data_IF_137503648201
#
_entry.id   IF_137503648201
#
_cell.length_a   1.000
_cell.length_b   1.000
_cell.length_c   1.000
_cell.angle_alpha   90.00
_cell.angle_beta   90.00
_cell.angle_gamma   90.00
#
_symmetry.space_group_name_H-M   'P 1'
#
loop_
_entity.id
_entity.type
_entity.pdbx_description
1 polymer ?
#
# COMPACT_ATOMS: atom_id res chain seq x y z
N UNK A 1 -10.80 5.71 -12.13
CA UNK A 1 -11.74 6.12 -11.27
C UNK A 1 -11.93 5.41 -10.06
N UNK A 2 -11.85 5.43 -8.60
CA UNK A 2 -11.58 4.83 -7.41
C UNK A 2 -12.49 3.54 -7.42
N UNK A 3 -12.16 2.54 -6.92
CA UNK A 3 -13.08 1.06 -6.85
C UNK A 3 -13.31 0.96 -5.41
N UNK A 4 -14.36 0.46 -4.77
CA UNK A 4 -14.22 -0.33 -3.59
C UNK A 4 -14.31 -1.87 -3.69
N UNK A 5 -13.52 -2.49 -3.47
CA UNK A 5 -13.91 -4.26 -3.28
C UNK A 5 -13.58 -5.36 -2.25
N UNK A 6 -14.46 -6.03 -2.11
CA UNK A 6 -14.17 -7.14 -0.81
C UNK A 6 -12.85 -8.01 -1.31
N UNK A 7 -11.87 -8.22 -0.67
CA UNK A 7 -10.64 -8.76 -0.75
C UNK A 7 -10.46 -9.67 -0.05
N UNK A 8 -10.82 -10.01 1.42
CA UNK A 8 -11.45 -11.56 2.03
C UNK A 8 -12.72 -11.50 2.62
N UNK A 9 -13.23 -12.53 3.16
CA UNK A 9 -14.21 -12.63 4.30
C UNK A 9 -13.84 -13.71 5.53
N UNK A 10 -14.36 -13.51 6.22
CA UNK A 10 -14.71 -15.20 7.30
C UNK A 10 -15.20 -15.99 6.84
N UNK A 11 -15.15 -17.26 7.20
CA UNK A 11 -15.75 -18.35 6.78
C UNK A 11 -17.22 -18.09 7.51
N UNK A 12 -17.99 -19.44 7.28
CA UNK A 12 -19.28 -19.24 8.30
C UNK A 12 -19.01 -19.93 9.63
N UNK A 13 -17.89 -20.38 9.76
CA UNK A 13 -17.54 -20.64 11.51
C UNK A 13 -16.89 -19.25 12.17
N UNK A 14 -16.31 -18.65 11.43
CA UNK A 14 -16.32 -16.96 11.61
C UNK A 14 -14.38 -17.01 11.96
N UNK A 15 -14.18 -17.88 12.12
CA UNK A 15 -12.27 -18.40 12.44
C UNK A 15 -11.53 -18.35 11.76
N UNK A 16 -11.78 -18.50 10.25
CA UNK A 16 -10.54 -18.49 9.57
C UNK A 16 -10.83 -17.14 8.20
N UNK A 17 -10.27 -16.65 7.76
CA UNK A 17 -10.08 -15.42 6.73
C UNK A 17 -9.92 -16.36 5.09
N UNK A 18 -10.82 -16.24 4.66
CA UNK A 18 -11.09 -16.56 3.42
C UNK A 18 -10.98 -15.24 1.96
N UNK A 19 -9.64 -15.32 1.36
CA UNK A 19 -9.38 -14.78 0.18
C UNK A 19 -10.33 -14.66 -0.51
N UNK A 20 -11.39 -13.16 -0.93
CA UNK A 20 -12.31 -13.67 -2.00
C UNK A 20 -11.42 -12.55 -3.33
N UNK A 21 -11.35 -13.24 -4.75
CA UNK A 21 -11.04 -12.71 -6.09
C UNK A 21 -12.80 -12.62 -6.65
N UNK A 22 -12.42 -11.44 -7.85
CA UNK A 22 -12.96 -11.63 -8.67
C UNK A 22 -13.00 -12.08 -9.88
N UNK A 23 -13.70 -13.33 -10.32
CA UNK A 23 -13.49 -13.97 -11.00
C UNK A 23 -14.18 -13.04 -12.78
N UNK A 24 -13.48 -12.46 -13.51
CA UNK A 24 -14.39 -11.50 -14.36
C UNK A 24 -12.95 -12.27 -15.46
N UNK A 25 -13.46 -12.33 -16.80
CA UNK A 25 -12.36 -12.31 -17.97
C UNK A 25 -11.87 -11.11 -17.99
N UNK A 26 -10.27 -11.43 -18.44
CA UNK A 26 -9.75 -10.52 -18.07
C UNK A 26 -9.17 -9.53 -16.88
N UNK A 27 -9.08 -9.91 -16.18
CA UNK A 27 -9.47 -9.19 -14.30
C UNK A 27 -9.22 -9.70 -13.10
N UNK A 28 -8.07 -10.74 -13.41
CA UNK A 28 -8.01 -11.90 -12.18
C UNK A 28 -7.06 -10.86 -11.01
N UNK A 29 -8.05 -10.21 -9.92
CA UNK A 29 -7.40 -10.30 -8.68
C UNK A 29 -7.02 -10.95 -7.84
N UNK A 30 -5.97 -11.20 -7.31
CA UNK A 30 -5.41 -11.39 -5.97
C UNK A 30 -6.21 -11.40 -5.01
N UNK A 31 -7.23 -12.39 -3.95
CA UNK A 31 -7.51 -12.04 -3.01
C UNK A 31 -6.39 -11.88 -1.74
N UNK A 32 -7.14 -11.55 -0.69
CA UNK A 32 -6.80 -11.52 0.49
C UNK A 32 -6.51 -10.15 1.10
N UNK A 33 -6.23 -10.01 2.27
CA UNK A 33 -5.93 -8.37 2.62
C UNK A 33 -4.27 -8.45 1.89
N UNK A 34 -4.24 -6.57 1.83
CA UNK A 34 -2.63 -6.52 0.69
C UNK A 34 -1.99 -5.23 1.76
N UNK A 35 -1.03 -5.13 1.87
CA UNK A 35 0.06 -4.07 2.33
C UNK A 35 0.54 -3.65 0.93
N UNK A 36 0.95 -2.33 1.17
CA UNK A 36 1.41 -1.85 0.04
C UNK A 36 3.13 -0.91 0.48
N UNK A 37 4.26 -0.93 -0.01
CA UNK A 37 5.14 -0.91 0.48
C UNK A 37 6.18 0.12 -0.66
N UNK A 38 6.37 0.97 -0.36
CA UNK A 38 7.54 1.80 -1.52
C UNK A 38 9.24 1.11 -1.52
N UNK A 39 9.60 0.64 -2.49
CA UNK A 39 11.07 0.35 -2.14
C UNK A 39 11.69 1.48 -3.14
N UNK A 40 12.78 2.01 -2.20
CA UNK A 40 13.72 2.99 -2.05
C UNK A 40 15.42 2.51 -2.13
N UNK A 41 15.87 2.90 -3.83
CA UNK A 41 17.62 2.74 -3.97
C UNK A 41 18.06 4.16 -3.12
N UNK A 42 18.83 4.03 -2.46
CA UNK A 42 19.74 5.52 -1.94
C UNK A 42 18.35 6.87 -2.04
N UNK A 43 17.25 6.20 -1.25
CA UNK A 43 16.34 7.38 -1.03
C UNK A 43 15.33 7.58 -2.33
N UNK A 44 15.32 7.16 -3.63
CA UNK A 44 14.57 7.21 -4.60
C UNK A 44 14.06 5.66 -4.74
N UNK A 45 12.75 6.53 -4.67
CA UNK A 45 11.40 4.95 -5.20
C UNK A 45 12.05 4.60 -6.45
N UNK A 46 12.04 3.54 -6.27
CA UNK A 46 12.09 2.59 -7.88
C UNK A 46 11.28 1.34 -8.17
N UNK A 47 9.85 1.28 -7.30
CA UNK A 47 8.92 0.71 -7.63
C UNK A 47 7.72 0.53 -6.08
N UNK A 48 6.90 0.26 -6.57
CA UNK A 48 5.70 -0.22 -5.44
C UNK A 48 5.47 -1.21 -5.62
N UNK A 49 5.67 -2.35 -3.81
CA UNK A 49 5.64 -3.77 -4.00
C UNK A 49 4.02 -3.78 -3.21
N UNK A 50 3.05 -4.67 -3.48
CA UNK A 50 2.08 -5.36 -2.84
C UNK A 50 2.19 -6.36 -2.43
N UNK A 51 2.11 -6.74 -1.29
CA UNK A 51 2.33 -8.28 -0.71
C UNK A 51 0.61 -8.55 -0.29
N UNK A 52 0.29 -9.81 -0.45
CA UNK A 52 -0.67 -10.42 0.54
C UNK A 52 -0.19 -10.63 2.11
N UNK A 53 -1.31 -9.79 2.66
CA UNK A 53 -1.23 -10.08 4.19
C UNK A 53 -1.97 -10.91 5.16
N UNK A 54 -2.16 -12.13 4.49
CA UNK A 54 -3.43 -12.87 5.29
C UNK A 54 -2.87 -13.46 6.30
N UNK A 55 -2.57 -13.32 7.60
CA UNK A 55 -2.22 -13.19 8.61
C UNK A 55 -3.17 -11.75 9.72
N UNK A 56 -2.81 -10.65 8.11
CA UNK A 56 -3.19 -8.79 8.75
C UNK A 56 -2.44 -8.89 10.52
N UNK A 57 -0.97 -9.34 10.29
CA UNK A 57 -0.26 -9.60 11.25
C UNK A 57 0.99 -8.14 11.33
N UNK A 58 0.93 -7.14 10.39
CA UNK A 58 1.89 -6.13 9.78
C UNK A 58 3.27 -6.46 9.82
N UNK A 59 3.77 -8.12 9.61
CA UNK A 59 5.07 -8.08 9.23
C UNK A 59 5.59 -8.42 8.40
N UNK A 60 6.21 -8.52 7.59
CA UNK A 60 7.11 -8.07 6.04
C UNK A 60 7.10 -9.66 5.51
N UNK A 61 6.21 -10.32 5.40
CA UNK A 61 6.52 -11.91 4.57
C UNK A 61 7.67 -11.95 3.21
N UNK A 62 8.02 -10.72 2.74
CA UNK A 62 8.83 -10.58 1.58
C UNK A 62 10.15 -10.32 1.57
N UNK A 63 11.11 -10.69 1.58
CA UNK A 63 12.43 -10.35 2.08
C UNK A 63 13.09 -9.41 0.95
N UNK A 64 13.12 -8.00 1.49
CA UNK A 64 13.61 -6.77 0.65
C UNK A 64 14.86 -7.23 0.69
N UNK A 65 15.85 -7.09 -0.73
CA UNK A 65 17.31 -7.40 -1.16
C UNK A 65 17.74 -5.86 -0.31
N UNK A 66 19.33 -6.49 -0.14
CA UNK A 66 20.17 -5.69 0.71
C UNK A 66 20.52 -4.45 0.54
N UNK A 67 20.62 -3.84 -0.86
CA UNK A 67 20.57 -2.82 -1.79
C UNK A 67 19.20 -2.02 -1.18
N UNK A 68 18.18 -2.06 -1.63
CA UNK A 68 17.06 -1.69 -0.67
C UNK A 68 16.60 -1.34 0.51
N UNK A 69 15.59 -0.46 1.12
CA UNK A 69 14.48 -0.43 1.70
C UNK A 69 13.05 -0.27 1.34
N UNK A 70 12.54 -0.62 1.93
CA UNK A 70 10.93 -0.93 2.38
C UNK A 70 10.48 0.17 2.99
N UNK A 71 9.11 1.04 2.71
CA UNK A 71 8.83 1.97 3.36
C UNK A 71 7.33 1.52 3.43
N UNK A 72 6.61 1.15 4.52
CA UNK A 72 4.91 0.70 4.26
C UNK A 72 4.21 2.45 3.89
N UNK A 73 3.50 1.88 2.83
CA UNK A 73 2.16 2.90 2.46
C UNK A 73 0.37 2.87 2.66
N UNK A 74 0.41 1.91 3.34
CA UNK A 74 -0.48 1.67 4.39
C UNK A 74 -0.51 2.29 5.71
N UNK A 75 -1.25 2.59 6.66
CA UNK A 75 -0.71 3.03 7.88
C UNK A 75 -2.44 2.62 8.53
N UNK A 76 -2.87 2.46 9.84
CA UNK A 76 -3.21 2.62 10.59
C UNK A 76 -4.28 4.17 10.90
N UNK A 77 -5.00 4.45 10.44
CA UNK A 77 -5.82 5.75 10.94
C UNK A 77 -7.17 5.31 11.98
N UNK A 78 -7.41 4.06 12.00
CA UNK A 78 -8.41 4.13 12.93
C UNK A 78 -8.51 2.21 13.38
N UNK A 79 -8.65 1.60 14.44
CA UNK A 79 -8.56 0.73 14.58
C UNK A 79 -10.09 0.80 15.74
N UNK A 80 -10.27 -0.52 15.77
CA UNK A 80 -11.59 -0.82 16.51
C UNK A 80 -12.61 0.10 16.89
N UNK A 81 -13.35 1.15 15.50
CA UNK A 81 -14.03 2.09 15.62
C UNK A 81 -13.35 3.27 16.07
N UNK A 82 -11.99 3.40 16.60
CA UNK A 82 -11.44 4.70 17.17
C UNK A 82 -10.58 4.95 16.35
N UNK A 83 -10.51 6.72 15.75
CA UNK A 83 -9.66 7.30 15.32
C UNK A 83 -8.35 7.30 16.05
N UNK A 84 -7.02 7.46 14.97
CA UNK A 84 -5.34 7.64 15.81
C UNK A 84 -6.01 8.85 15.95
N UNK A 85 -5.42 9.79 17.33
CA UNK A 85 -5.42 10.74 17.48
C UNK A 85 -4.35 11.95 17.26
N UNK A 86 -3.44 11.28 16.42
CA UNK A 86 -1.92 11.89 15.77
C UNK A 86 -2.58 12.72 14.29
N UNK A 87 -3.59 11.84 13.84
CA UNK A 87 -3.98 12.27 12.59
C UNK A 87 -5.18 13.44 12.53
N UNK A 88 -5.50 13.97 13.54
CA UNK A 88 -6.71 14.40 14.13
C UNK A 88 -6.50 16.43 13.78
N UNK A 89 -7.47 16.86 13.61
CA UNK A 89 -7.14 18.20 14.13
C UNK A 89 -6.13 19.06 12.63
N UNK A 90 -5.65 20.11 13.60
CA UNK A 90 -4.39 21.32 12.62
C UNK A 90 -2.89 20.16 12.79
N UNK A 91 -2.70 19.70 13.60
CA UNK A 91 -1.51 18.40 13.65
C UNK A 91 -1.63 17.48 12.86
N UNK A 92 -2.62 16.83 12.40
CA UNK A 92 -2.82 15.87 11.61
C UNK A 92 -2.85 16.85 9.98
N UNK A 93 -3.40 17.66 9.93
CA UNK A 93 -3.33 18.47 8.56
C UNK A 93 -1.74 18.61 8.23
N UNK A 94 -1.23 19.48 9.17
CA UNK A 94 0.27 19.60 8.99
C UNK A 94 1.34 18.38 8.91
N UNK A 95 1.24 17.15 9.49
CA UNK A 95 1.87 16.38 9.63
C UNK A 95 1.15 15.35 8.09
N UNK A 96 0.08 15.64 7.31
CA UNK A 96 0.02 14.60 6.06
C UNK A 96 -0.10 16.09 4.88
N UNK A 97 0.51 17.10 5.34
CA UNK A 97 1.54 17.99 4.24
C UNK A 97 2.71 17.51 4.04
N UNK A 98 3.31 16.73 5.56
CA UNK A 98 4.85 16.88 5.22
C UNK A 98 4.90 15.59 4.85
N UNK A 99 4.07 14.78 4.91
CA UNK A 99 3.98 13.28 4.61
C UNK A 99 3.96 13.43 2.94
N UNK A 100 2.93 14.10 2.22
CA UNK A 100 2.73 14.23 0.68
C UNK A 100 4.28 14.96 0.34
N UNK A 101 5.04 16.27 1.30
CA UNK A 101 6.38 16.52 0.63
C UNK A 101 7.51 15.43 0.22
N UNK A 102 7.33 14.82 1.30
CA UNK A 102 8.50 13.89 1.55
C UNK A 102 8.07 12.82 0.75
N UNK A 103 6.91 11.95 0.34
CA UNK A 103 6.23 11.17 -0.87
C UNK A 103 6.88 11.68 -2.01
N UNK A 104 6.57 12.93 -2.54
CA UNK A 104 7.28 13.11 -3.41
C UNK A 104 8.14 13.39 -3.35
N UNK A 105 9.46 14.11 -2.45
CA UNK A 105 10.87 14.35 -2.74
C UNK A 105 11.53 12.69 -3.02
N UNK A 106 10.79 11.78 -2.69
CA UNK A 106 11.50 10.39 -2.83
C UNK A 106 11.22 9.92 -4.72
N UNK A 107 9.97 10.75 -5.05
CA UNK A 107 9.91 9.86 -6.46
C UNK A 107 11.21 10.66 -7.56
N UNK A 108 11.56 9.52 -8.56
CA UNK A 108 12.15 9.79 -9.71
C UNK A 108 11.83 11.01 -10.43
N UNK A 109 12.96 11.76 -11.10
CA UNK A 109 12.67 12.94 -11.85
C UNK A 109 11.70 12.84 -13.09
N UNK A 110 11.48 11.16 -13.76
CA UNK A 110 10.57 11.43 -14.66
C UNK A 110 9.18 10.88 -13.99
N UNK A 111 9.24 10.81 -12.96
CA UNK A 111 7.31 11.01 -12.14
C UNK A 111 7.21 12.69 -12.40
N UNK A 112 7.61 13.43 -12.22
CA UNK A 112 7.81 15.00 -12.26
C UNK A 112 7.23 15.44 -13.77
N UNK A 113 7.38 14.95 -14.79
CA UNK A 113 6.86 14.99 -16.23
C UNK A 113 5.39 15.07 -15.98
N UNK A 114 5.06 16.13 -16.49
CA UNK A 114 3.37 16.61 -16.91
C UNK A 114 2.99 16.11 -18.62
N UNK A 115 3.86 15.54 -19.60
CA UNK A 115 3.81 15.10 -20.76
C UNK A 115 3.42 13.51 -20.30
N UNK A 116 2.49 13.10 -21.64
CA UNK A 116 2.00 11.71 -21.38
C UNK A 116 3.25 10.26 -21.34
N UNK A 117 2.95 9.49 -20.39
CA UNK A 117 4.20 8.44 -20.70
C UNK A 117 3.40 7.39 -19.36
N UNK A 118 4.44 6.54 -19.76
CA UNK A 118 4.31 5.17 -18.45
C UNK A 118 3.99 5.44 -16.89
N UNK A 119 3.85 4.62 -15.97
CA UNK A 119 3.71 4.97 -14.80
C UNK A 119 5.73 5.09 -14.62
N UNK A 120 5.50 6.34 -13.95
CA UNK A 120 7.02 6.72 -13.19
C UNK A 120 7.85 5.21 -12.03
N UNK A 121 6.88 4.48 -11.32
CA UNK A 121 6.80 3.40 -10.75
C UNK A 121 6.43 2.39 -11.37
N UNK A 122 7.09 1.29 -11.33
CA UNK A 122 6.64 -0.15 -11.48
C UNK A 122 5.70 -0.82 -10.10
N UNK A 123 4.55 -1.38 -10.39
CA UNK A 123 3.93 -2.21 -9.49
C UNK A 123 4.78 -3.74 -9.61
N UNK A 124 4.96 -4.31 -8.17
CA UNK A 124 5.31 -5.64 -8.20
C UNK A 124 4.23 -6.09 -7.24
N UNK A 125 3.74 -7.09 -7.56
CA UNK A 125 3.11 -8.27 -6.74
C UNK A 125 3.65 -9.18 -6.26
N UNK A 126 3.34 -9.94 -5.00
CA UNK A 126 4.44 -10.69 -4.26
C UNK A 126 3.41 -11.52 -3.54
#
# INVERSE_FOLDING_TARGET
GFVYKLVARRDSGGDEWMPVAKASTGKASIGGAKRAERLLRNGVAVAERIVIDDDRDGLPEAVTPADLTARPLTVALMTDGKADARWLGPAGVAAAREHCAAAVAELPAAALRLSRGEPALPTLSV
#
